data_IF_773312670980
#
_entry.id   IF_773312670980
#
_cell.length_a   1.000
_cell.length_b   1.000
_cell.length_c   1.000
_cell.angle_alpha   90.00
_cell.angle_beta   90.00
_cell.angle_gamma   90.00
#
_symmetry.space_group_name_H-M   'P 1'
#
loop_
_entity.id
_entity.type
_entity.pdbx_description
1 polymer ?
#
# COMPACT_ATOMS: atom_id res chain seq x y z
N UNK A 1 21.48 -6.00 3.35
CA UNK A 1 20.25 -4.21 2.46
C UNK A 1 19.79 -4.29 1.25
N UNK A 2 18.39 -4.47 0.64
CA UNK A 2 17.57 -4.32 0.06
C UNK A 2 17.53 -3.40 -0.49
N UNK A 3 17.73 -3.29 -2.18
CA UNK A 3 17.28 -1.14 -2.50
C UNK A 3 15.77 -2.20 -2.85
N UNK A 4 15.05 -1.35 -2.84
CA UNK A 4 13.60 -0.89 -4.04
C UNK A 4 12.90 -0.16 -4.47
N UNK A 5 12.31 -0.43 -5.22
CA UNK A 5 11.60 0.83 -6.18
C UNK A 5 11.13 1.76 -4.69
N UNK A 6 10.50 1.44 -3.78
CA UNK A 6 10.03 2.47 -2.19
C UNK A 6 11.59 3.08 -1.51
N UNK A 7 12.35 2.54 -1.64
CA UNK A 7 13.50 2.44 -0.67
C UNK A 7 14.21 1.69 -0.28
N UNK A 8 15.06 1.60 1.04
CA UNK A 8 16.29 0.91 1.34
C UNK A 8 15.28 0.17 2.86
N UNK A 9 15.75 -0.95 2.65
CA UNK A 9 15.28 -2.02 4.04
C UNK A 9 16.72 -2.65 4.23
N UNK A 10 17.06 -2.20 5.55
CA UNK A 10 18.19 -2.61 6.30
C UNK A 10 17.76 -4.01 7.50
N UNK A 11 18.47 -4.49 8.05
CA UNK A 11 18.18 -5.58 9.27
C UNK A 11 17.53 -5.09 10.72
N UNK A 12 17.97 -3.52 10.95
CA UNK A 12 17.28 -2.79 12.08
C UNK A 12 16.51 -1.53 11.80
N UNK A 13 16.60 -0.85 10.44
CA UNK A 13 16.10 0.12 9.38
C UNK A 13 15.32 0.08 8.29
N UNK A 14 14.64 1.14 7.92
CA UNK A 14 14.00 1.30 6.48
C UNK A 14 13.77 2.61 6.39
N UNK A 15 14.27 2.80 5.07
CA UNK A 15 14.23 4.05 4.50
C UNK A 15 13.61 4.49 3.12
N UNK A 16 12.43 5.34 3.37
CA UNK A 16 11.85 5.24 2.20
C UNK A 16 12.84 6.42 1.62
N UNK A 17 12.25 6.26 0.10
CA UNK A 17 12.49 7.71 -0.52
C UNK A 17 11.67 8.31 -0.50
N UNK A 18 11.74 9.97 -1.40
CA UNK A 18 11.22 11.19 -1.37
C UNK A 18 9.70 10.76 -1.95
N UNK A 19 9.80 10.24 -3.03
CA UNK A 19 8.48 9.76 -3.55
C UNK A 19 7.82 8.40 -2.72
N UNK A 20 8.04 7.62 -2.55
CA UNK A 20 7.19 7.34 -1.28
C UNK A 20 6.72 7.85 -0.02
N UNK A 21 7.39 8.64 0.34
CA UNK A 21 7.10 9.34 1.41
C UNK A 21 5.33 10.48 0.66
N UNK A 22 5.79 11.07 -0.50
CA UNK A 22 4.81 11.85 -1.06
C UNK A 22 3.34 10.78 -0.79
N UNK A 23 4.00 9.79 -1.70
CA UNK A 23 2.54 8.94 -1.84
C UNK A 23 1.99 8.17 -1.16
N UNK A 24 2.62 8.12 -0.38
CA UNK A 24 2.24 7.77 1.52
C UNK A 24 1.42 8.51 1.85
N UNK A 25 1.71 9.88 1.69
CA UNK A 25 0.77 11.45 2.40
C UNK A 25 -0.31 11.22 1.43
N UNK A 26 0.28 11.20 0.02
CA UNK A 26 -1.44 11.87 -0.38
C UNK A 26 -2.55 10.29 -0.65
N UNK A 27 -2.01 9.09 -0.45
CA UNK A 27 -2.93 7.77 -0.51
C UNK A 27 -3.84 8.29 1.27
N UNK A 28 -2.94 8.35 2.07
CA UNK A 28 -3.99 9.33 3.99
C UNK A 28 -4.55 10.25 3.46
N UNK A 29 -4.51 11.30 2.60
CA UNK A 29 -5.62 12.29 2.75
C UNK A 29 -6.29 11.61 1.67
N UNK A 30 -6.42 10.93 0.84
CA UNK A 30 -7.34 10.24 0.04
C UNK A 30 -8.45 9.12 1.05
N UNK A 31 -7.35 8.59 1.40
CA UNK A 31 -8.48 7.38 2.06
C UNK A 31 -8.78 8.34 3.51
N UNK A 32 -8.51 9.21 3.94
CA UNK A 32 -8.92 10.23 5.08
C UNK A 32 -10.56 10.72 4.40
N UNK A 33 -10.89 10.61 3.56
CA UNK A 33 -11.98 11.14 2.79
C UNK A 33 -13.04 9.92 3.02
N UNK A 34 -13.38 8.84 3.30
CA UNK A 34 -13.71 7.94 3.19
C UNK A 34 -14.55 7.85 4.78
N UNK A 35 -13.86 8.36 5.42
CA UNK A 35 -14.53 8.31 7.17
C UNK A 35 -14.14 6.93 7.90
N UNK A 36 -13.56 6.15 7.39
CA UNK A 36 -13.28 5.25 7.72
C UNK A 36 -11.97 4.99 8.86
N UNK A 37 -12.32 4.42 10.14
CA UNK A 37 -11.34 4.47 11.10
C UNK A 37 -10.10 3.84 10.73
N UNK A 38 -9.22 4.50 10.59
CA UNK A 38 -7.59 4.46 10.12
C UNK A 38 -7.27 2.94 11.15
N UNK A 39 -7.43 3.32 12.47
CA UNK A 39 -7.21 1.93 13.54
C UNK A 39 -7.44 0.51 13.21
N UNK A 40 -8.76 0.30 12.67
CA UNK A 40 -8.84 -0.56 11.77
C UNK A 40 -8.18 -1.45 10.79
N UNK A 41 -7.28 -0.39 10.19
CA UNK A 41 -6.51 -0.98 9.09
C UNK A 41 -4.50 -1.34 9.38
N UNK A 42 -4.10 -2.43 8.45
CA UNK A 42 -2.83 -2.22 8.55
C UNK A 42 -2.31 -1.56 6.98
N UNK A 43 -1.31 -1.02 7.44
CA UNK A 43 -0.60 -0.13 5.93
C UNK A 43 0.75 -0.81 5.52
N UNK A 44 0.36 -1.31 4.51
CA UNK A 44 1.53 -1.97 3.89
C UNK A 44 2.11 -1.25 2.49
N UNK A 45 3.40 -1.41 2.41
CA UNK A 45 4.52 -0.47 1.27
C UNK A 45 4.92 -2.11 0.56
N UNK A 46 4.68 -1.94 -0.52
CA UNK A 46 5.02 -3.06 -1.51
C UNK A 46 5.78 -2.86 -2.64
N UNK A 47 7.10 -3.06 -3.25
CA UNK A 47 7.71 -3.04 -4.50
C UNK A 47 6.73 -4.08 -5.56
N UNK A 48 6.17 -3.82 -6.43
CA UNK A 48 5.32 -4.48 -7.40
C UNK A 48 6.42 -5.41 -8.24
N UNK A 49 7.43 -4.79 -8.28
CA UNK A 49 8.66 -5.10 -9.49
C UNK A 49 8.75 -6.10 -8.94
N UNK A 50 8.63 -6.53 -7.99
CA UNK A 50 9.30 -7.79 -7.27
C UNK A 50 8.54 -8.93 -7.14
N UNK A 51 7.54 -8.41 -7.16
CA UNK A 51 6.22 -9.46 -6.98
C UNK A 51 5.97 -10.32 -7.93
N UNK A 52 6.62 -10.00 -9.40
CA UNK A 52 6.16 -10.45 -11.01
C UNK A 52 8.07 -11.17 -11.24
N UNK A 53 7.70 -12.59 -11.55
CA UNK A 53 9.04 -12.81 -12.16
C UNK A 53 9.59 -12.27 -13.84
N UNK A 54 8.28 -11.83 -14.43
CA UNK A 54 9.26 -10.74 -15.47
C UNK A 54 8.20 -9.23 -15.47
N UNK A 55 8.46 -8.29 -14.70
CA UNK A 55 8.10 -7.18 -14.83
C UNK A 55 8.13 -6.55 -16.19
N UNK A 56 7.46 -5.54 -16.50
CA UNK A 56 6.89 -4.65 -17.47
C UNK A 56 7.22 -3.61 -17.09
N UNK A 57 7.25 -2.37 -17.38
CA UNK A 57 7.62 -0.80 -17.28
C UNK A 57 6.43 -0.41 -16.79
N UNK A 58 5.54 -0.56 -16.40
CA UNK A 58 4.18 -0.40 -15.46
C UNK A 58 3.97 -1.03 -14.67
N UNK A 59 5.12 -2.64 -14.37
CA UNK A 59 4.93 -3.07 -12.96
C UNK A 59 5.78 -2.47 -12.04
N UNK A 60 6.48 -1.29 -12.71
CA UNK A 60 7.89 -0.56 -12.01
C UNK A 60 6.98 0.72 -11.09
N UNK A 61 6.44 0.22 -10.06
CA UNK A 61 5.12 1.04 -9.18
C UNK A 61 5.33 0.77 -7.72
N UNK A 62 5.15 1.39 -6.74
CA UNK A 62 4.64 1.55 -5.36
C UNK A 62 3.81 1.14 -4.98
N UNK A 63 2.75 0.25 -4.25
CA UNK A 63 1.83 -0.12 -3.51
C UNK A 63 1.84 0.69 -2.38
N UNK A 64 0.27 0.78 -1.92
CA UNK A 64 0.31 1.59 -1.29
C UNK A 64 -1.04 1.00 -0.51
N UNK A 65 -0.95 -0.05 0.54
CA UNK A 65 -2.31 -1.20 0.55
C UNK A 65 -2.62 -0.75 2.36
N UNK A 66 -4.03 0.40 2.58
CA UNK A 66 -4.74 -0.08 3.63
C UNK A 66 -5.74 -1.34 3.67
N UNK A 67 -5.08 -2.37 4.71
CA UNK A 67 -5.92 -3.36 4.47
C UNK A 67 -6.60 -3.34 5.69
N UNK A 68 -8.08 -4.21 6.01
CA UNK A 68 -8.84 -4.01 7.08
C UNK A 68 -8.22 -5.17 7.32
N UNK A 69 -8.34 -5.09 9.19
CA UNK A 69 -8.08 -5.78 9.66
C UNK A 69 -9.28 -7.07 9.92
N UNK A 70 -8.78 -8.35 9.92
CA UNK A 70 -9.77 -9.12 10.77
C UNK A 70 -9.82 -9.61 11.81
N UNK A 71 -11.14 -9.38 12.50
CA UNK A 71 -11.64 -9.65 13.88
C UNK A 71 -11.06 -11.38 14.27
N UNK A 72 -10.03 -11.51 15.52
CA UNK A 72 -9.84 -12.47 15.48
C UNK A 72 -11.09 -13.57 16.14
N UNK A 73 -11.28 -14.68 15.08
CA UNK A 73 -12.15 -16.11 15.16
C UNK A 73 -12.97 -15.50 14.01
N UNK A 74 -13.20 -14.63 13.23
CA UNK A 74 -13.59 -14.33 12.39
C UNK A 74 -13.27 -14.49 11.22
N UNK A 75 -13.91 -15.98 10.38
CA UNK A 75 -13.34 -16.21 9.16
C UNK A 75 -14.30 -15.37 8.04
N UNK A 76 -13.80 -14.09 7.55
CA UNK A 76 -15.12 -13.48 6.76
C UNK A 76 -15.69 -14.47 5.78
N UNK A 77 -16.84 -13.54 5.40
CA UNK A 77 -17.43 -14.12 4.29
C UNK A 77 -17.09 -13.96 3.07
N UNK A 78 -16.22 -14.63 2.79
CA UNK A 78 -15.32 -14.20 1.51
C UNK A 78 -14.07 -13.28 2.02
N UNK A 79 -13.64 -12.14 1.09
CA UNK A 79 -13.20 -11.33 1.31
C UNK A 79 -13.17 -9.72 2.23
N UNK A 80 -14.50 -10.07 2.45
CA UNK A 80 -14.82 -8.39 3.18
C UNK A 80 -14.57 -8.64 4.50
N UNK A 81 -13.68 -7.56 4.81
CA UNK A 81 -14.27 -7.42 6.56
C UNK A 81 -15.07 -6.12 7.13
N UNK A 82 -15.71 -7.05 8.08
CA UNK A 82 -16.38 -6.17 8.53
C UNK A 82 -16.14 -4.32 9.38
N UNK A 83 -15.26 -4.41 9.77
CA UNK A 83 -14.44 -2.98 9.94
C UNK A 83 -13.96 -2.43 8.97
N UNK A 84 -14.27 -2.34 7.42
CA UNK A 84 -14.29 -1.36 6.38
C UNK A 84 -13.54 -2.20 5.35
N UNK A 85 -13.80 -1.39 4.12
CA UNK A 85 -12.89 -1.33 2.88
C UNK A 85 -11.75 -1.24 2.77
N UNK A 86 -10.96 -2.39 1.86
CA UNK A 86 -9.41 -2.65 2.11
C UNK A 86 -9.16 -1.22 0.61
N UNK A 87 -8.42 -0.49 0.41
CA UNK A 87 -7.60 -0.12 -0.39
C UNK A 87 -6.55 0.33 -0.60
N UNK A 88 -6.22 0.17 -2.14
CA UNK A 88 -4.63 -0.15 -2.87
C UNK A 88 -4.56 1.31 -2.99
N UNK A 89 -3.78 1.77 -3.76
CA UNK A 89 -3.10 2.89 -4.09
C UNK A 89 -1.23 2.90 -4.83
N UNK A 90 -1.71 2.78 -6.10
CA UNK A 90 -0.56 2.45 -6.93
C UNK A 90 -0.20 4.12 -6.94
N UNK A 91 1.54 3.83 -6.83
CA UNK A 91 2.11 5.39 -6.64
C UNK A 91 3.22 5.00 -7.26
N UNK A 92 4.01 6.35 -8.63
CA UNK A 92 4.84 6.44 -8.98
C UNK A 92 6.28 5.76 -8.35
N UNK A 93 7.13 5.70 -8.26
CA UNK A 93 8.43 5.33 -7.69
C UNK A 93 8.99 7.02 -8.17
N UNK A 94 9.06 7.35 -8.91
CA UNK A 94 9.72 8.51 -9.60
C UNK A 94 9.34 9.88 -9.03
N UNK A 95 7.93 10.28 -8.78
CA UNK A 95 7.18 11.85 -8.61
C UNK A 95 6.49 11.26 -7.33
N UNK A 96 6.19 10.30 -6.52
CA UNK A 96 5.19 9.97 -5.37
C UNK A 96 3.73 10.19 -5.89
N UNK A 97 3.25 10.62 -7.41
CA UNK A 97 1.96 10.90 -7.61
C UNK A 97 1.17 9.06 -7.84
N UNK A 98 0.06 9.47 -7.53
CA UNK A 98 -1.18 8.43 -7.39
C UNK A 98 -1.25 8.26 -8.76
N UNK A 99 -1.01 7.17 -9.20
CA UNK A 99 -1.33 6.34 -10.58
C UNK A 99 -2.56 6.19 -10.40
N UNK A 100 -2.93 5.26 -9.92
CA UNK A 100 -4.54 4.22 -9.49
C UNK A 100 -4.63 3.90 -8.41
N UNK A 101 -6.27 3.40 -8.41
CA UNK A 101 -6.78 3.43 -7.13
C UNK A 101 -7.31 2.44 -6.59
N UNK A 102 -7.42 1.42 -6.08
CA UNK A 102 -8.64 0.36 -6.24
C UNK A 102 -8.95 0.10 -5.30
N UNK A 103 -10.15 -0.34 -5.04
CA UNK A 103 -11.17 -0.54 -3.81
C UNK A 103 -10.68 -2.08 -3.78
N UNK A 104 -10.34 -2.88 -2.82
CA UNK A 104 -9.93 -4.47 -2.56
C UNK A 104 -11.12 -4.99 -1.88
N UNK A 105 -11.44 -5.54 -2.36
CA UNK A 105 -12.89 -6.17 -2.19
C UNK A 105 -13.07 -7.47 -1.24
#
# INVERSE_FOLDING_TARGET
MSKLNFGVVDRCSVRLNTATLLGLKSAYEDFAKTGQDLRNFEICIEDESKARADPTPEDHVISVTFSAKMPPGMRGLGNASPLGTSMKYVVSPETGEILRVYLTK
#
